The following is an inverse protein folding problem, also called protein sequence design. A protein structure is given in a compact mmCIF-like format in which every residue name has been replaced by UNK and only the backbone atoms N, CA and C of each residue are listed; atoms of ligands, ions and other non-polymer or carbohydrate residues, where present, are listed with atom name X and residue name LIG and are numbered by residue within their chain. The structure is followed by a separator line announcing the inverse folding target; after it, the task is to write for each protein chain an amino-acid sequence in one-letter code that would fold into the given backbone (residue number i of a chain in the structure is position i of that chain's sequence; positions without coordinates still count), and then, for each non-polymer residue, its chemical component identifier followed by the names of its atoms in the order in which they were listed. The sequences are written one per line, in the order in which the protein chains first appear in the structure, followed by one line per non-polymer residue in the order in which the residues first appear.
data_IF_203355024905
#
_entry.id   IF_203355024905
#
_cell.length_a   1.000
_cell.length_b   1.000
_cell.length_c   1.000
_cell.angle_alpha   90.00
_cell.angle_beta   90.00
_cell.angle_gamma   90.00
#
_symmetry.space_group_name_H-M   'P 1'
#
loop_
_entity.id
_entity.type
_entity.pdbx_description
1 polymer ?
#
# COMPACT_ATOMS: atom_id res chain seq x y z
N UNK A 1 -9.46 5.24 -4.42
CA UNK A 1 -8.28 5.12 -3.47
C UNK A 1 -7.06 4.77 -3.61
N UNK A 2 -6.24 5.64 -3.74
CA UNK A 2 -4.57 5.65 -4.59
C UNK A 2 -3.65 4.86 -3.36
N UNK A 3 -2.73 3.88 -3.28
CA UNK A 3 -1.78 3.83 -3.13
C UNK A 3 -0.25 3.38 -3.77
N UNK A 4 0.14 4.31 -3.01
CA UNK A 4 1.81 3.90 -2.99
C UNK A 4 2.62 3.53 -2.19
N UNK A 5 3.64 2.48 -2.56
CA UNK A 5 4.13 1.76 -2.25
C UNK A 5 5.58 1.80 -2.37
N UNK A 6 6.38 1.90 -1.77
CA UNK A 6 7.72 1.81 -2.12
C UNK A 6 8.60 0.52 -1.33
N UNK A 7 9.29 0.04 -2.20
CA UNK A 7 9.48 -1.28 -1.74
C UNK A 7 11.47 -0.95 -2.27
N UNK A 8 12.10 -1.95 -0.91
CA UNK A 8 13.33 -1.78 -1.38
C UNK A 8 13.83 -3.52 -0.79
N UNK A 9 14.43 -3.57 -2.31
CA UNK A 9 14.68 -5.36 -2.10
C UNK A 9 16.30 -5.27 -1.34
N UNK A 10 17.11 -6.32 -1.22
CA UNK A 10 18.07 -6.18 -0.50
C UNK A 10 19.35 -6.05 -1.38
N UNK A 11 19.43 -6.19 -2.61
CA UNK A 11 20.53 -5.83 -3.53
C UNK A 11 20.34 -3.92 -3.40
N UNK A 12 19.40 -2.87 -2.47
CA UNK A 12 19.05 -1.88 -2.28
C UNK A 12 18.71 -0.91 -3.69
N UNK A 13 18.02 -1.97 -4.42
CA UNK A 13 17.20 -1.12 -5.31
C UNK A 13 15.49 -0.81 -4.55
N UNK A 14 15.32 0.17 -5.61
CA UNK A 14 14.07 1.06 -5.07
C UNK A 14 13.25 0.85 -5.93
N UNK A 15 11.61 0.46 -5.79
CA UNK A 15 10.85 0.67 -6.33
C UNK A 15 9.75 1.35 -6.34
N UNK A 16 8.82 1.83 -6.86
CA UNK A 16 7.83 2.65 -6.63
C UNK A 16 6.31 2.05 -7.40
N UNK A 17 5.64 1.54 -6.68
CA UNK A 17 3.99 0.32 -7.08
C UNK A 17 2.92 1.20 -6.83
N UNK A 18 2.45 1.72 -7.49
CA UNK A 18 1.26 2.17 -7.74
C UNK A 18 -0.16 1.22 -7.74
N UNK A 19 -0.77 1.44 -6.07
CA UNK A 19 -1.78 0.43 -7.05
C UNK A 19 -3.11 1.29 -6.63
N UNK A 20 -3.68 0.87 -7.68
CA UNK A 20 -5.47 1.41 -7.93
C UNK A 20 -5.88 0.40 -7.54
N UNK A 21 -6.53 0.17 -6.25
CA UNK A 21 -7.68 -1.12 -5.96
C UNK A 21 -8.95 -0.16 -6.49
N UNK A 22 -9.21 -1.48 -7.56
CA UNK A 22 -9.81 -1.22 -8.84
C UNK A 22 -11.57 -0.91 -8.30
N UNK A 23 -11.56 -0.49 -7.51
CA UNK A 23 -12.98 -0.08 -7.07
C UNK A 23 -12.78 0.96 -6.02
N UNK A 24 -13.44 2.38 -6.19
CA UNK A 24 -12.99 3.35 -4.95
C UNK A 24 -14.41 2.69 -3.96
N UNK A 25 -14.09 2.10 -2.93
CA UNK A 25 -15.01 1.26 -2.40
C UNK A 25 -15.07 2.56 -1.01
N UNK A 26 -17.19 2.26 -1.07
CA UNK A 26 -17.33 2.81 0.30
C UNK A 26 -17.30 2.11 1.48
N UNK A 27 -16.47 2.59 2.29
CA UNK A 27 -15.93 1.46 3.39
C UNK A 27 -16.87 2.13 4.61
N UNK A 28 -17.62 1.21 4.92
CA UNK A 28 -18.45 1.51 5.87
C UNK A 28 -17.62 1.59 7.36
N UNK A 29 -17.90 2.88 8.21
CA UNK A 29 -17.27 3.19 9.56
C UNK A 29 -17.03 1.48 10.27
N UNK A 30 -15.97 1.03 10.70
CA UNK A 30 -15.47 0.43 11.18
C UNK A 30 -15.24 -1.18 10.31
N UNK A 31 -15.34 -0.77 8.97
CA UNK A 31 -15.57 -2.36 7.94
C UNK A 31 -14.17 -2.04 7.82
N UNK A 32 -13.27 -3.42 8.08
CA UNK A 32 -11.70 -3.38 7.53
C UNK A 32 -11.88 -3.78 6.54
N UNK A 33 -11.17 -3.04 5.67
CA UNK A 33 -11.06 -2.97 3.71
C UNK A 33 -9.13 -4.28 4.02
N UNK A 34 -9.68 -5.53 3.34
CA UNK A 34 -8.05 -6.75 3.73
C UNK A 34 -8.19 -6.78 1.41
N UNK A 35 -6.59 -6.72 1.60
CA UNK A 35 -6.48 -6.38 -0.05
C UNK A 35 -5.26 -7.26 0.12
N UNK A 36 -5.06 -8.50 -1.37
CA UNK A 36 -3.31 -9.24 -1.28
C UNK A 36 -2.86 -8.43 -2.75
N UNK A 37 -1.66 -8.03 -2.52
CA UNK A 37 -1.18 -7.23 -3.28
C UNK A 37 -0.34 -8.25 -3.50
N UNK A 38 0.39 -8.62 -5.23
CA UNK A 38 2.08 -9.14 -5.48
C UNK A 38 2.99 -8.21 -5.86
N UNK A 39 4.04 -8.15 -5.05
CA UNK A 39 5.15 -7.50 -5.16
C UNK A 39 6.27 -8.52 -6.15
N UNK A 40 6.15 -7.26 -7.44
CA UNK A 40 8.33 -8.40 -7.64
C UNK A 40 9.12 -7.72 -7.29
N UNK A 41 9.89 -9.03 -6.83
CA UNK A 41 11.11 -8.67 -6.05
C UNK A 41 12.45 -9.63 -6.76
N UNK A 42 13.55 -9.17 -6.78
CA UNK A 42 14.47 -9.79 -7.30
C UNK A 42 15.37 -10.73 -6.21
N UNK A 43 15.28 -10.14 -5.09
CA UNK A 43 16.07 -11.07 -3.60
C UNK A 43 15.04 -11.44 -2.88
N UNK A 44 15.47 -12.28 -2.14
CA UNK A 44 14.84 -13.13 -1.89
C UNK A 44 14.06 -12.62 0.19
N UNK A 45 14.96 -11.63 0.60
CA UNK A 45 14.17 -10.44 1.20
C UNK A 45 14.47 -9.19 0.82
N UNK A 46 13.75 -8.21 1.61
CA UNK A 46 13.55 -7.18 1.44
C UNK A 46 12.33 -6.13 2.30
N UNK A 47 11.98 -5.10 2.05
CA UNK A 47 11.01 -4.31 3.07
C UNK A 47 10.25 -3.16 2.07
N UNK A 48 8.83 -3.16 2.36
CA UNK A 48 8.21 -2.32 1.93
C UNK A 48 7.51 -1.37 2.96
N UNK A 49 7.01 -0.11 2.28
CA UNK A 49 6.10 0.87 3.11
C UNK A 49 5.85 1.42 2.17
N UNK A 50 4.38 2.53 2.47
CA UNK A 50 3.66 3.06 1.61
C UNK A 50 2.97 4.30 2.41
N UNK A 51 1.61 4.96 1.38
CA UNK A 51 0.74 5.64 1.67
C UNK A 51 -0.56 5.25 0.68
N UNK A 52 -1.83 5.34 1.62
CA UNK A 52 -2.60 5.43 0.87
C UNK A 52 -3.63 6.67 0.97
N UNK A 53 -3.96 7.40 -0.06
CA UNK A 53 -4.92 8.35 0.07
C UNK A 53 -6.56 7.43 -0.03
N UNK A 54 -7.00 8.35 1.64
CA UNK A 54 -8.47 8.43 1.62
C UNK A 54 -9.59 9.61 1.18
N UNK A 55 -10.52 9.61 0.58
CA UNK A 55 -11.17 10.40 0.53
C UNK A 55 -12.27 10.24 2.02
N UNK A 56 -12.15 11.20 2.89
CA UNK A 56 -13.39 11.02 4.04
C UNK A 56 -14.89 11.70 3.33
N UNK A 57 -16.10 10.50 3.38
CA UNK A 57 -16.55 10.80 2.66
C UNK A 57 -17.94 11.81 3.49
N UNK A 58 -17.52 12.20 4.75
CA UNK A 58 -18.91 13.14 5.08
C UNK A 58 -18.03 14.50 5.31
N UNK A 59 -16.32 14.21 5.07
CA UNK A 59 -15.87 15.52 5.65
C UNK A 59 -15.85 16.07 4.50
N UNK A 60 -15.38 15.50 2.51
CA UNK A 60 -14.95 15.34 1.86
C UNK A 60 -13.47 15.67 1.80
N UNK A 61 -13.04 15.43 3.01
CA UNK A 61 -10.86 15.56 2.77
C UNK A 61 -10.69 14.96 2.52
N UNK A 62 -9.54 14.90 2.07
CA UNK A 62 -8.31 13.70 1.75
C UNK A 62 -7.13 13.26 2.95
N UNK A 63 -7.27 12.16 3.42
CA UNK A 63 -6.33 11.90 4.34
C UNK A 63 -5.25 10.76 4.26
N UNK A 64 -4.46 11.60 4.34
CA UNK A 64 -3.04 10.24 4.00
C UNK A 64 -2.66 9.37 5.54
N UNK A 65 -2.88 8.14 5.00
CA UNK A 65 -2.92 6.94 5.59
C UNK A 65 -1.59 6.38 5.60
N UNK A 66 -0.57 6.57 7.00
CA UNK A 66 1.11 5.75 6.39
C UNK A 66 1.00 4.43 6.50
N UNK A 67 1.54 3.05 5.25
CA UNK A 67 1.90 1.99 5.67
C UNK A 67 3.31 1.58 6.40
N UNK A 68 3.30 1.70 7.63
CA UNK A 68 4.46 1.57 7.82
C UNK A 68 5.51 0.08 7.47
N UNK A 69 6.73 0.17 7.81
CA UNK A 69 7.71 -0.66 7.11
C UNK A 69 7.52 -1.87 7.80
N UNK A 70 7.62 -2.96 6.49
CA UNK A 70 7.27 -4.61 6.41
C UNK A 70 8.37 -5.16 6.32
N UNK A 71 8.78 -6.45 6.72
CA UNK A 71 9.98 -6.51 6.48
C UNK A 71 8.97 -8.02 4.84
N UNK A 72 9.79 -7.53 4.33
CA UNK A 72 9.34 -9.21 3.26
C UNK A 72 10.24 -10.35 3.14
N UNK A 73 9.54 -11.27 2.69
CA UNK A 73 10.06 -12.63 1.91
C UNK A 73 9.26 -13.10 0.90
N UNK A 74 10.19 -13.53 -0.03
CA UNK A 74 10.13 -14.40 -1.17
C UNK A 74 9.12 -15.44 -0.95
N UNK A 75 8.41 -16.09 -1.25
CA UNK A 75 7.57 -17.26 -1.24
C UNK A 75 7.90 -18.31 -2.49
#
# INVERSE_FOLDING_TARGET
MKSVHVICDATGEWQTSEFLYGYQQHLKQSQPLRTKDKIMMHSIKGFTSGEVLVLEHYSCKTIRAIIPTHKLRRE
#
